data_IF_130080181643
#
_entry.id   IF_130080181643
#
_cell.length_a   1.000
_cell.length_b   1.000
_cell.length_c   1.000
_cell.angle_alpha   90.00
_cell.angle_beta   90.00
_cell.angle_gamma   90.00
#
_symmetry.space_group_name_H-M   'P 1'
#
loop_
_entity.id
_entity.type
_entity.pdbx_description
1 polymer ?
#
# COMPACT_ATOMS: atom_id res chain seq x y z
N UNK A 1 -27.24 22.89 2.05
CA UNK A 1 -26.96 21.67 1.86
C UNK A 1 -25.77 21.14 2.48
N UNK A 2 -25.72 20.42 2.91
CA UNK A 2 -25.04 19.55 4.27
C UNK A 2 -23.67 18.97 3.10
N UNK A 3 -22.54 19.42 3.30
CA UNK A 3 -21.96 18.74 2.51
C UNK A 3 -20.99 17.76 3.82
N UNK A 4 -21.96 16.39 3.40
CA UNK A 4 -20.97 15.19 3.90
C UNK A 4 -19.21 15.32 3.84
N UNK A 5 -18.42 15.41 4.56
CA UNK A 5 -17.08 14.87 4.98
C UNK A 5 -16.80 13.65 4.20
N UNK A 6 -15.86 13.44 3.56
CA UNK A 6 -15.75 12.60 2.45
C UNK A 6 -14.92 10.92 3.32
N UNK A 7 -15.57 10.01 3.44
CA UNK A 7 -14.63 9.01 3.97
C UNK A 7 -12.90 8.69 4.05
N UNK A 8 -12.51 8.18 5.27
CA UNK A 8 -11.43 7.87 5.00
C UNK A 8 -10.86 6.77 4.19
N UNK A 9 -10.12 7.03 3.82
CA UNK A 9 -9.22 5.90 2.23
C UNK A 9 -8.45 5.39 3.08
N UNK A 10 -8.22 3.70 2.95
CA UNK A 10 -7.04 3.00 3.05
C UNK A 10 -6.25 2.54 2.52
N UNK A 11 -5.11 3.22 2.54
CA UNK A 11 -3.91 2.66 1.08
C UNK A 11 -2.68 1.76 2.10
N UNK A 12 -2.42 1.14 1.04
CA UNK A 12 -1.07 -0.22 1.38
C UNK A 12 0.12 0.78 1.19
N UNK A 13 1.38 0.50 1.65
CA UNK A 13 2.57 1.10 1.81
C UNK A 13 3.10 -0.06 1.68
N UNK A 14 4.66 0.33 0.79
CA UNK A 14 5.28 -1.09 0.86
C UNK A 14 5.31 -1.92 -0.79
N UNK A 15 6.41 -2.78 -0.69
CA UNK A 15 6.51 -3.30 -1.88
C UNK A 15 6.12 -4.76 -1.29
N UNK A 16 5.60 -6.35 -1.92
CA UNK A 16 5.81 -7.53 -1.75
C UNK A 16 7.71 -7.87 -2.07
N UNK A 17 8.23 -8.99 -1.35
CA UNK A 17 9.25 -8.94 -1.57
C UNK A 17 9.86 -10.29 -1.63
N UNK A 18 8.64 -11.35 -1.29
CA UNK A 18 8.69 -12.82 -1.31
C UNK A 18 8.31 -13.27 -0.07
N UNK A 19 8.56 -14.53 0.14
CA UNK A 19 7.88 -15.56 1.24
C UNK A 19 9.41 -15.79 1.36
N UNK A 20 9.27 -16.36 2.73
CA UNK A 20 10.33 -17.31 3.56
C UNK A 20 9.83 -18.46 4.05
N UNK A 21 10.64 -19.51 3.52
CA UNK A 21 10.67 -20.83 3.61
C UNK A 21 12.12 -21.23 4.36
N UNK A 22 11.99 -22.15 5.94
CA UNK A 22 12.96 -22.46 6.24
C UNK A 22 13.63 -23.20 6.03
N UNK A 23 12.61 -24.66 5.29
CA UNK A 23 13.46 -25.54 4.11
C UNK A 23 13.07 -25.67 2.72
N UNK A 24 13.84 -26.53 2.53
CA UNK A 24 13.04 -26.98 0.70
C UNK A 24 12.08 -27.15 0.90
N UNK A 25 10.54 -27.35 1.08
CA UNK A 25 9.29 -28.23 1.23
C UNK A 25 8.44 -27.95 2.58
N UNK A 26 9.08 -27.14 3.41
CA UNK A 26 8.61 -26.68 4.55
C UNK A 26 7.55 -25.54 4.44
N UNK A 27 6.46 -25.82 5.74
CA UNK A 27 5.49 -24.56 5.25
C UNK A 27 6.46 -23.64 5.28
N UNK A 28 5.38 -22.10 4.84
CA UNK A 28 5.40 -20.80 4.91
C UNK A 28 5.90 -20.06 6.22
N UNK A 29 7.18 -19.46 6.88
CA UNK A 29 6.67 -19.21 7.82
C UNK A 29 6.45 -17.36 7.94
N UNK A 30 6.63 -16.99 6.88
CA UNK A 30 6.33 -15.12 6.60
C UNK A 30 6.59 -14.93 5.23
N UNK A 31 5.80 -13.57 4.83
CA UNK A 31 5.93 -12.47 4.33
C UNK A 31 6.90 -11.15 4.25
N UNK A 32 7.50 -10.91 3.53
CA UNK A 32 8.54 -9.84 3.21
C UNK A 32 7.87 -8.68 2.40
N UNK A 33 7.67 -7.66 3.40
CA UNK A 33 7.30 -6.45 2.40
C UNK A 33 8.56 -5.38 2.78
N UNK A 34 8.78 -4.92 1.63
CA UNK A 34 9.91 -3.69 1.49
C UNK A 34 9.33 -2.31 1.50
N UNK A 35 9.49 -1.48 2.59
CA UNK A 35 9.21 -0.31 2.79
C UNK A 35 10.66 0.50 3.15
N UNK A 36 11.06 1.40 1.65
CA UNK A 36 12.47 1.95 1.21
C UNK A 36 13.33 1.53 1.06
N UNK A 37 14.00 1.37 2.67
CA UNK A 37 15.61 0.59 2.66
C UNK A 37 15.12 -0.47 4.10
N UNK A 38 13.99 -0.97 4.54
CA UNK A 38 13.80 -1.57 5.36
C UNK A 38 13.22 -2.71 4.85
N UNK A 39 12.88 -3.98 5.45
CA UNK A 39 12.08 -4.95 5.05
C UNK A 39 11.71 -5.71 6.86
N UNK A 40 10.64 -5.88 6.54
CA UNK A 40 9.28 -5.80 7.47
C UNK A 40 8.55 -7.44 7.16
N UNK A 41 8.52 -8.52 8.28
CA UNK A 41 8.47 -9.59 7.90
C UNK A 41 6.58 -9.53 8.72
N UNK A 42 6.09 -10.05 7.93
CA UNK A 42 3.95 -10.05 8.06
C UNK A 42 4.09 -11.96 8.15
N UNK A 43 3.53 -11.77 9.21
CA UNK A 43 2.68 -13.21 9.54
C UNK A 43 1.35 -13.00 8.69
N UNK A 44 1.03 -14.27 8.39
CA UNK A 44 -0.32 -14.97 7.66
C UNK A 44 -1.66 -14.16 7.87
N UNK A 45 -1.82 -13.68 8.97
CA UNK A 45 -3.26 -13.14 9.21
C UNK A 45 -2.59 -11.49 9.11
N UNK A 46 -1.66 -10.76 9.22
CA UNK A 46 -1.60 -9.78 8.91
C UNK A 46 -1.07 -9.14 7.32
N UNK A 47 -0.34 -10.17 6.79
CA UNK A 47 0.02 -10.24 5.43
C UNK A 47 -1.04 -10.39 4.27
N UNK A 48 -2.49 -10.97 5.14
CA UNK A 48 -3.71 -10.87 4.38
C UNK A 48 -4.07 -9.53 4.04
N UNK A 49 -4.37 -8.92 5.66
CA UNK A 49 -5.00 -7.36 5.36
C UNK A 49 -4.16 -6.63 4.79
N UNK A 50 -2.97 -6.77 4.76
CA UNK A 50 -1.98 -5.90 3.78
C UNK A 50 -1.94 -6.24 2.10
N UNK A 51 -2.84 -7.31 1.85
CA UNK A 51 -2.65 -7.71 0.40
C UNK A 51 -3.88 -7.43 0.05
N UNK A 52 -5.20 -7.64 0.91
CA UNK A 52 -6.22 -6.75 0.77
C UNK A 52 -6.38 -5.77 0.47
N UNK A 53 -5.79 -4.75 1.00
CA UNK A 53 -5.65 -3.57 0.56
C UNK A 53 -4.66 -3.14 -0.63
N UNK A 54 -3.85 -3.92 -1.21
CA UNK A 54 -3.75 -3.96 -3.03
C UNK A 54 -4.35 -4.22 -3.43
N UNK A 55 -5.81 -4.52 -3.36
CA UNK A 55 -6.75 -5.10 -4.39
C UNK A 55 -7.10 -6.75 -4.82
N UNK A 56 -5.99 -7.08 -4.42
CA UNK A 56 -5.39 -8.77 -5.05
C UNK A 56 -6.50 -9.91 -4.77
N UNK A 57 -7.74 -9.45 -3.86
CA UNK A 57 -8.85 -10.20 -3.75
C UNK A 57 -9.77 -9.90 -2.84
N UNK A 58 -10.01 -8.13 -3.05
CA UNK A 58 -10.76 -6.97 -2.50
C UNK A 58 -12.01 -6.68 -3.36
N UNK A 59 -12.78 -5.88 -3.23
CA UNK A 59 -14.12 -4.89 -3.60
C UNK A 59 -13.30 -4.55 -5.41
N UNK A 60 -14.38 -4.43 -6.06
CA UNK A 60 -13.84 -3.90 -7.55
C UNK A 60 -12.96 -2.59 -7.45
N UNK A 61 -12.35 -2.62 -8.50
CA UNK A 61 -11.33 -1.34 -8.92
C UNK A 61 -11.89 -0.12 -8.34
N UNK A 62 -13.15 0.13 -8.96
CA UNK A 62 -13.88 1.00 -8.80
C UNK A 62 -14.32 1.50 -7.32
N UNK A 63 -14.29 0.72 -6.41
CA UNK A 63 -14.47 0.98 -4.74
C UNK A 63 -13.45 1.28 -4.21
N UNK A 64 -13.76 2.33 -3.26
CA UNK A 64 -12.70 3.22 -2.57
C UNK A 64 -12.41 1.79 -1.39
N UNK A 65 -11.12 1.66 -0.89
CA UNK A 65 -10.73 1.22 0.13
C UNK A 65 -10.86 2.10 1.54
N UNK A 66 -12.01 1.87 2.38
CA UNK A 66 -12.82 2.19 3.43
C UNK A 66 -12.70 1.03 4.65
N UNK A 67 -12.53 1.83 5.68
CA UNK A 67 -12.27 0.19 6.67
C UNK A 67 -13.76 -0.61 6.45
N UNK A 68 -14.81 0.07 6.30
CA UNK A 68 -16.53 -0.63 6.02
C UNK A 68 -15.66 -1.88 4.60
N UNK A 69 -15.08 -1.47 3.61
CA UNK A 69 -15.44 -2.35 2.70
C UNK A 69 -13.69 -3.00 2.83
N UNK A 70 -12.88 -3.36 3.67
CA UNK A 70 -11.80 -3.83 4.29
C UNK A 70 -12.44 -4.77 5.11
N UNK A 71 -13.56 -4.72 6.13
CA UNK A 71 -14.22 -5.35 6.79
C UNK A 71 -15.04 -6.40 6.00
N UNK A 72 -15.45 -6.11 4.69
CA UNK A 72 -16.55 -7.37 3.87
C UNK A 72 -15.44 -7.44 3.34
N UNK A 73 -14.60 -7.35 2.73
CA UNK A 73 -13.63 -8.25 2.29
C UNK A 73 -12.47 -8.66 2.39
N UNK A 74 -12.20 -8.72 4.27
CA UNK A 74 -11.81 -9.49 4.89
C UNK A 74 -12.74 -11.06 5.68
N UNK A 75 -14.03 -10.54 5.53
CA UNK A 75 -14.81 -11.65 6.32
C UNK A 75 -14.60 -13.11 5.69
N UNK A 76 -15.02 -14.08 6.58
CA UNK A 76 -14.82 -15.35 6.08
C UNK A 76 -13.45 -15.53 5.77
N UNK A 77 -12.15 -14.68 5.74
CA UNK A 77 -10.84 -14.99 5.08
C UNK A 77 -9.93 -14.69 6.72
N UNK A 78 -10.54 -14.34 7.22
CA UNK A 78 -9.20 -14.33 8.96
C UNK A 78 -9.55 -15.47 9.68
N UNK A 79 -8.73 -15.94 10.47
CA UNK A 79 -8.51 -16.83 11.25
C UNK A 79 -9.34 -16.73 12.66
N UNK A 80 -9.75 -17.85 12.89
CA UNK A 80 -10.78 -17.63 14.25
C UNK A 80 -10.09 -17.03 15.52
N UNK A 81 -10.16 -15.61 16.07
CA UNK A 81 -9.60 -15.37 16.69
C UNK A 81 -8.55 -14.42 16.37
N UNK A 82 -8.41 -13.61 14.90
CA UNK A 82 -8.28 -12.39 14.65
C UNK A 82 -8.72 -11.47 14.54
N UNK A 83 -8.29 -10.13 15.14
CA UNK A 83 -8.98 -9.14 14.76
C UNK A 83 -8.64 -7.90 14.01
N UNK A 84 -9.72 -7.69 12.54
CA UNK A 84 -9.35 -6.86 12.01
C UNK A 84 -8.67 -5.66 12.35
N UNK A 85 -9.17 -4.68 13.18
CA UNK A 85 -9.16 -3.72 13.80
C UNK A 85 -7.61 -3.55 14.46
N UNK A 86 -7.24 -4.53 15.20
CA UNK A 86 -5.89 -4.89 15.61
C UNK A 86 -4.55 -4.98 14.35
N UNK A 87 -4.86 -5.40 13.65
CA UNK A 87 -3.91 -5.96 12.89
C UNK A 87 -4.22 -5.13 11.63
N UNK A 88 -5.01 -3.98 11.55
CA UNK A 88 -4.76 -3.44 10.81
C UNK A 88 -4.06 -1.77 11.29
N UNK A 89 -4.50 -1.79 12.79
CA UNK A 89 -3.95 -0.50 13.65
C UNK A 89 -1.98 -0.84 13.81
N UNK A 90 -1.69 -2.39 13.93
CA UNK A 90 -0.59 -2.83 13.85
C UNK A 90 0.23 -2.60 12.65
N UNK A 91 -0.02 -2.35 11.32
CA UNK A 91 0.36 -1.64 9.90
C UNK A 91 0.20 -0.26 9.90
N UNK A 92 -0.98 0.03 10.40
CA UNK A 92 -0.91 1.61 10.28
C UNK A 92 0.46 2.24 11.33
N UNK A 93 0.81 1.54 12.60
CA UNK A 93 1.81 1.71 13.13
C UNK A 93 3.22 1.78 12.68
N UNK A 94 3.42 0.08 11.75
CA UNK A 94 4.76 -0.36 11.37
C UNK A 94 4.93 1.08 9.82
N UNK A 95 3.57 1.53 9.43
CA UNK A 95 3.84 2.63 8.42
C UNK A 95 3.67 1.57 6.97
N UNK A 96 2.91 0.40 6.99
CA UNK A 96 3.12 -0.65 6.07
C UNK A 96 1.43 -0.45 5.70
N UNK A 97 0.62 0.64 6.38
CA UNK A 97 -0.81 0.83 5.73
C UNK A 97 -0.99 2.95 6.32
N UNK A 98 -1.61 2.81 5.75
CA UNK A 98 -2.13 4.90 5.52
C UNK A 98 -3.48 4.83 5.55
N UNK A 99 -4.32 5.76 6.11
CA UNK A 99 -5.31 6.03 6.70
C UNK A 99 -4.93 7.74 5.69
N UNK A 100 -5.55 8.16 5.24
CA UNK A 100 -5.74 9.26 4.13
C UNK A 100 -7.28 9.66 3.97
N UNK A 101 -7.93 11.28 4.33
CA UNK A 101 -9.07 11.77 4.06
C UNK A 101 -8.74 12.34 2.78
N UNK A 102 -9.47 12.49 2.05
CA UNK A 102 -9.35 12.99 0.38
C UNK A 102 -9.65 14.00 1.15
N UNK A 103 -8.83 15.22 -0.21
CA UNK A 103 -9.28 16.67 -0.14
C UNK A 103 -8.10 17.41 0.73
N UNK A 104 -7.81 16.77 2.39
CA UNK A 104 -7.16 16.88 2.93
C UNK A 104 -5.42 17.63 2.94
N UNK A 105 -5.13 18.51 3.78
CA UNK A 105 -3.47 18.93 3.36
C UNK A 105 -3.06 17.39 3.78
N UNK A 106 -2.85 16.91 4.86
CA UNK A 106 -2.24 15.78 4.90
C UNK A 106 -2.38 14.69 4.11
N UNK A 107 -3.29 14.19 3.20
CA UNK A 107 -3.92 13.71 1.91
C UNK A 107 -2.77 13.67 0.55
N UNK A 108 -2.68 15.45 0.13
CA UNK A 108 -1.68 16.10 -0.48
C UNK A 108 -0.46 15.60 -0.08
N UNK A 109 0.18 15.75 1.36
CA UNK A 109 1.80 15.77 2.05
C UNK A 109 1.66 14.10 1.68
N UNK A 110 1.07 13.20 1.64
CA UNK A 110 1.04 11.83 2.01
C UNK A 110 1.22 11.72 0.12
N UNK A 111 0.19 11.84 -0.97
CA UNK A 111 1.08 11.19 -2.28
C UNK A 111 2.29 12.33 -2.20
N UNK A 112 2.43 13.86 -1.76
CA UNK A 112 4.03 14.04 -1.89
C UNK A 112 5.18 13.11 -1.86
N UNK A 113 4.79 12.53 -0.47
CA UNK A 113 6.02 11.22 0.04
C UNK A 113 6.17 10.09 -0.65
N UNK A 114 4.83 9.77 -1.14
CA UNK A 114 4.40 8.30 -1.54
C UNK A 114 4.38 8.21 -3.29
N UNK A 115 4.88 9.11 -4.05
CA UNK A 115 5.20 9.29 -5.50
C UNK A 115 5.36 8.15 -5.95
N UNK A 116 4.35 7.40 -6.52
CA UNK A 116 4.88 6.11 -7.68
C UNK A 116 5.83 6.87 -8.81
N UNK A 117 7.18 7.17 -8.64
CA UNK A 117 8.40 7.55 -9.78
C UNK A 117 7.89 6.04 -10.60
N UNK A 118 8.13 6.42 -12.22
CA UNK A 118 8.63 5.24 -12.75
C UNK A 118 9.92 4.38 -12.23
N UNK A 119 9.68 3.27 -11.73
CA UNK A 119 10.75 2.79 -10.99
C UNK A 119 11.59 2.06 -12.50
N UNK A 120 13.21 3.13 -11.93
CA UNK A 120 13.95 2.83 -12.78
C UNK A 120 14.87 1.25 -12.30
N UNK A 121 13.81 0.66 -12.78
CA UNK A 121 14.04 -1.15 -13.04
C UNK A 121 15.81 -1.20 -13.19
N UNK A 122 16.55 -1.42 -12.85
CA UNK A 122 18.03 -1.74 -13.09
C UNK A 122 18.04 -3.03 -13.71
N UNK A 123 17.42 -3.22 -14.94
CA UNK A 123 17.57 -4.67 -15.94
C UNK A 123 17.73 -4.58 -17.45
N UNK A 124 17.70 -3.32 -17.44
CA UNK A 124 18.52 -2.71 -18.73
C UNK A 124 19.44 -2.84 -18.55
N UNK A 125 20.27 -3.87 -19.21
CA UNK A 125 21.81 -4.04 -19.42
C UNK A 125 22.19 -3.63 -20.84
N UNK A 126 22.58 -2.02 -21.11
CA UNK A 126 23.35 -1.13 -21.76
C UNK A 126 22.43 -0.68 -23.06
N UNK A 127 23.26 0.85 -23.57
CA UNK A 127 23.58 1.74 -23.40
C UNK A 127 22.49 2.80 -23.98
N UNK A 128 22.48 4.19 -23.14
CA UNK A 128 22.36 5.61 -23.76
C UNK A 128 20.74 5.62 -23.34
N UNK A 129 20.00 5.79 -22.71
CA UNK A 129 18.90 6.48 -22.84
C UNK A 129 19.03 8.04 -22.00
N UNK A 130 18.79 8.76 -23.10
CA UNK A 130 19.39 10.28 -22.41
C UNK A 130 18.62 10.85 -21.69
N UNK A 131 17.23 10.22 -21.80
CA UNK A 131 15.84 10.66 -20.99
C UNK A 131 16.26 10.88 -18.78
N UNK A 132 17.26 10.07 -18.43
CA UNK A 132 17.62 10.54 -16.88
C UNK A 132 18.85 11.73 -16.80
N UNK A 133 18.58 12.99 -17.45
CA UNK A 133 19.17 13.94 -17.21
C UNK A 133 18.26 15.02 -16.54
N UNK A 134 18.84 15.63 -15.17
CA UNK A 134 18.53 16.23 -14.17
C UNK A 134 17.24 17.81 -14.94
N UNK A 135 16.32 17.81 -14.47
CA UNK A 135 15.80 18.82 -14.56
C UNK A 135 15.07 20.05 -15.46
N UNK A 136 13.98 20.82 -15.63
CA UNK A 136 13.35 21.89 -16.00
C UNK A 136 11.77 21.76 -15.27
N UNK A 137 12.05 23.14 -14.88
CA UNK A 137 10.72 23.71 -13.81
C UNK A 137 9.36 23.80 -15.35
N UNK A 138 8.56 22.88 -15.15
CA UNK A 138 7.19 23.71 -16.02
C UNK A 138 6.01 23.38 -14.87
N UNK A 139 5.73 24.43 -13.86
CA UNK A 139 4.31 25.28 -13.36
C UNK A 139 3.40 25.42 -14.84
N UNK A 140 2.58 24.25 -14.97
CA UNK A 140 1.66 24.21 -15.64
C UNK A 140 0.31 24.51 -14.60
N UNK A 141 0.27 25.82 -14.73
CA UNK A 141 -0.89 26.24 -14.59
C UNK A 141 -2.14 25.77 -14.23
N UNK A 142 -2.92 25.55 -13.40
CA UNK A 142 -4.56 25.78 -14.00
C UNK A 142 -5.16 26.74 -12.84
N UNK A 143 -5.89 27.23 -14.03
CA UNK A 143 -7.34 28.00 -13.76
C UNK A 143 -8.13 28.45 -14.88
N UNK A 144 -9.38 29.38 -15.08
CA UNK A 144 -10.32 28.62 -14.06
C UNK A 144 -11.64 27.61 -14.26
#
# INVERSE_FOLDING_TARGET
MTTVAPPTLLLPVGQFFGTFHPAVGSEQRYHRIRLRDEVWELEDPRFLVWALLHGVTGPPAERPWTLAALREAAEGQLPAGEELTSLLDDLVGAGLAAGVVPGSDEAVDFARRHRLGPGCSAWATRPRNPGCTRSASSITRWSP
#
